data_IF_691135646501
#
_entry.id   IF_691135646501
#
_cell.length_a   1.000
_cell.length_b   1.000
_cell.length_c   1.000
_cell.angle_alpha   90.00
_cell.angle_beta   90.00
_cell.angle_gamma   90.00
#
_symmetry.space_group_name_H-M   'P 1'
#
loop_
_entity.id
_entity.type
_entity.pdbx_description
1 polymer ?
#
# COMPACT_ATOMS: atom_id res chain seq x y z
N UNK A 1 4.81 15.17 1.41
CA UNK A 1 4.46 14.29 2.50
C UNK A 1 5.85 14.33 2.56
N UNK A 2 6.34 14.28 4.05
CA UNK A 2 7.09 13.71 5.07
C UNK A 2 7.57 12.34 4.50
N UNK A 3 9.12 11.99 4.92
CA UNK A 3 9.74 10.67 4.70
C UNK A 3 8.84 9.76 5.75
N UNK A 4 9.01 9.79 6.63
CA UNK A 4 7.86 9.48 7.90
C UNK A 4 6.56 9.03 7.86
N UNK A 5 5.87 9.86 6.95
CA UNK A 5 4.35 9.84 7.18
C UNK A 5 4.58 8.43 5.39
N UNK A 6 5.39 9.02 4.57
CA UNK A 6 4.97 8.36 3.47
C UNK A 6 5.43 6.73 4.00
N UNK A 7 6.54 6.33 4.77
CA UNK A 7 6.79 4.93 5.08
C UNK A 7 5.92 4.81 5.97
N UNK A 8 4.84 5.21 6.36
CA UNK A 8 3.49 4.82 7.77
C UNK A 8 2.25 4.31 6.78
N UNK A 9 2.47 5.07 5.64
CA UNK A 9 1.53 4.87 4.58
C UNK A 9 1.97 3.76 3.34
N UNK A 10 2.98 3.46 3.46
CA UNK A 10 3.55 2.37 2.44
C UNK A 10 3.32 0.98 3.46
N UNK A 11 3.70 0.90 4.42
CA UNK A 11 3.47 0.21 5.52
C UNK A 11 2.05 -0.39 6.06
N UNK A 12 1.02 1.22 5.90
CA UNK A 12 -0.15 0.17 6.25
C UNK A 12 -0.60 -0.44 4.49
N UNK A 13 -0.50 0.29 3.63
CA UNK A 13 -1.06 -0.64 2.49
C UNK A 13 -0.38 -1.90 2.45
N UNK A 14 0.68 -2.73 2.62
CA UNK A 14 1.14 -3.68 2.43
C UNK A 14 0.41 -4.62 3.91
N UNK A 15 0.62 -3.60 5.22
CA UNK A 15 -0.42 -4.57 5.96
C UNK A 15 -1.87 -4.45 5.22
N UNK A 16 -2.30 -4.17 5.11
CA UNK A 16 -3.67 -4.66 4.78
C UNK A 16 -4.06 -5.65 3.29
N UNK A 17 -2.76 -5.45 2.85
CA UNK A 17 -2.64 -6.52 1.40
C UNK A 17 -2.80 -8.06 2.00
N UNK A 18 -1.78 -7.77 2.82
CA UNK A 18 -1.37 -9.09 4.14
C UNK A 18 -2.22 -9.36 4.76
N UNK A 19 -3.07 -9.30 4.68
CA UNK A 19 -4.68 -9.22 6.05
C UNK A 19 -5.47 -9.78 4.93
N UNK A 20 -5.57 -9.80 3.85
CA UNK A 20 -6.44 -10.52 2.49
C UNK A 20 -7.47 -9.36 2.18
N UNK A 21 -6.90 -7.77 2.71
CA UNK A 21 -7.54 -6.93 0.98
C UNK A 21 -6.69 -6.40 0.38
N UNK A 22 -7.50 -7.09 -0.78
CA UNK A 22 -6.48 -7.46 -1.94
C UNK A 22 -6.84 -6.52 -3.04
N UNK A 23 -8.52 -6.14 -3.14
CA UNK A 23 -9.60 -4.69 -4.17
C UNK A 23 -8.95 -3.88 -4.14
N UNK A 24 -8.11 -3.19 -4.70
CA UNK A 24 -7.88 -1.93 -4.63
C UNK A 24 -8.55 -0.33 -4.02
N UNK A 25 -10.42 -0.68 -4.44
CA UNK A 25 -11.28 0.26 -3.73
C UNK A 25 -11.25 0.08 -1.92
N UNK A 26 -11.31 -1.18 -1.54
CA UNK A 26 -10.99 -1.60 -0.41
C UNK A 26 -9.75 -1.34 0.68
N UNK A 27 -8.48 -1.63 -0.15
CA UNK A 27 -7.29 -1.52 0.00
C UNK A 27 -6.97 0.22 0.17
N UNK A 28 -7.81 0.75 -0.38
CA UNK A 28 -7.84 2.90 -0.58
C UNK A 28 -8.73 2.92 0.16
N UNK A 29 -9.71 2.35 0.25
CA UNK A 29 -10.64 3.03 1.96
C UNK A 29 -10.19 2.74 2.85
N UNK A 30 -9.36 1.68 3.54
CA UNK A 30 -8.67 1.30 4.65
C UNK A 30 -7.77 2.09 4.80
N UNK A 31 -6.78 1.96 3.80
CA UNK A 31 -5.20 2.83 3.86
C UNK A 31 -5.84 4.64 4.66
N UNK A 32 -7.15 5.12 3.66
CA UNK A 32 -7.18 5.78 3.63
C UNK A 32 -7.69 6.63 5.51
N UNK A 33 -8.73 5.60 5.49
CA UNK A 33 -9.49 5.63 6.97
C UNK A 33 -8.15 5.60 7.99
N UNK A 34 -7.43 4.62 8.33
CA UNK A 34 -6.00 4.70 9.23
C UNK A 34 -5.10 5.63 9.44
N UNK A 35 -4.97 6.48 8.11
CA UNK A 35 -4.22 7.70 8.04
C UNK A 35 -4.50 8.83 7.67
N UNK A 36 -5.84 9.01 7.95
CA UNK A 36 -6.92 10.35 7.57
C UNK A 36 -5.68 12.15 7.43
N UNK A 37 -4.81 11.89 8.38
CA UNK A 37 -3.86 13.00 8.83
C UNK A 37 -3.08 13.47 7.06
N UNK A 38 -2.46 12.42 6.50
CA UNK A 38 -1.64 12.76 5.46
C UNK A 38 -1.76 11.59 4.40
N UNK A 39 -2.98 10.95 4.35
CA UNK A 39 -3.37 10.14 3.36
C UNK A 39 -4.76 10.58 2.94
N UNK A 40 -4.57 10.69 1.42
CA UNK A 40 -5.65 10.93 0.61
C UNK A 40 -5.56 10.09 -0.34
N UNK A 41 -6.90 10.28 -1.15
CA UNK A 41 -7.00 9.17 -2.38
C UNK A 41 -5.93 9.68 -3.63
N UNK A 42 -5.25 10.47 -3.67
CA UNK A 42 -4.42 11.29 -4.43
C UNK A 42 -3.15 10.58 -4.19
N UNK A 43 -2.74 10.62 -2.42
CA UNK A 43 -1.04 10.17 -2.07
C UNK A 43 -1.01 8.63 -2.05
N UNK A 44 -2.48 7.99 -1.40
CA UNK A 44 -2.33 6.80 -1.74
C UNK A 44 -1.82 6.00 -3.02
N UNK A 45 -2.20 6.87 -4.04
CA UNK A 45 -2.89 6.22 -5.58
C UNK A 45 -1.26 6.72 -5.83
N UNK A 46 -0.60 7.87 -5.43
CA UNK A 46 0.94 7.90 -6.13
C UNK A 46 1.82 6.56 -5.33
N UNK A 47 1.34 6.50 -3.89
CA UNK A 47 2.44 5.51 -3.42
C UNK A 47 2.28 4.04 -3.70
N UNK A 48 1.21 3.71 -4.35
CA UNK A 48 0.49 2.40 -4.98
C UNK A 48 0.78 2.46 -6.15
N UNK A 49 1.10 3.01 -7.36
CA UNK A 49 1.02 3.19 -8.69
C UNK A 49 2.66 3.42 -8.72
N UNK A 50 3.21 4.33 -8.15
CA UNK A 50 4.30 5.34 -8.63
C UNK A 50 5.85 4.58 -7.94
N UNK A 51 4.99 3.52 -6.96
CA UNK A 51 6.50 3.24 -6.03
C UNK A 51 6.01 1.59 -5.81
N UNK A 52 4.92 1.36 -4.73
CA UNK A 52 4.54 -0.15 -4.66
C UNK A 52 4.67 -1.10 -6.06
N UNK A 53 3.77 -0.91 -6.60
CA UNK A 53 3.29 -1.65 -8.11
C UNK A 53 4.30 -1.64 -8.90
N UNK A 54 5.32 -0.42 -9.37
CA UNK A 54 6.46 -0.71 -10.02
C UNK A 54 7.70 -1.30 -9.91
N UNK A 55 7.96 -1.33 -8.08
CA UNK A 55 9.06 -1.78 -7.76
C UNK A 55 8.71 -3.24 -7.18
N UNK A 56 7.61 -3.52 -7.83
CA UNK A 56 7.50 -5.43 -7.35
C UNK A 56 7.08 -5.64 -5.81
N UNK A 57 6.73 -4.59 -5.56
CA UNK A 57 6.35 -4.89 -3.61
C UNK A 57 4.73 -5.31 -3.88
N UNK A 58 4.11 -5.14 -5.00
CA UNK A 58 2.87 -5.79 -4.84
C UNK A 58 3.03 -5.88 -6.20
N UNK A 59 1.81 -6.94 -6.90
CA UNK A 59 1.56 -7.66 -8.13
C UNK A 59 -0.40 -7.49 -8.26
N UNK A 60 -0.14 -7.12 -9.69
CA UNK A 60 -1.34 -7.01 -9.69
C UNK A 60 -1.60 -8.73 -10.38
N UNK A 61 -3.19 -9.16 -9.81
CA UNK A 61 -3.81 -10.68 -9.85
C UNK A 61 -4.50 -10.47 -11.09
N UNK A 62 -5.58 -9.31 -10.97
CA UNK A 62 -6.66 -9.45 -11.98
C UNK A 62 -6.98 -7.84 -12.04
N UNK A 63 -7.46 -7.48 -12.64
CA UNK A 63 -8.51 -5.89 -12.74
C UNK A 63 -9.15 -6.00 -11.24
N UNK A 64 -8.44 -4.78 -10.89
CA UNK A 64 -8.53 -3.83 -9.62
C UNK A 64 -8.09 -4.99 -8.22
N UNK A 65 -7.28 -6.45 -8.18
CA UNK A 65 -7.09 -7.15 -7.64
C UNK A 65 -5.51 -7.60 -7.47
N UNK A 66 -5.38 -7.10 -6.28
CA UNK A 66 -3.58 -7.21 -6.42
C UNK A 66 -3.08 -8.16 -5.25
N UNK A 67 -1.87 -8.58 -4.53
CA UNK A 67 -1.31 -9.00 -4.06
C UNK A 67 -0.21 -8.72 -3.28
N UNK A 68 0.18 -9.20 -2.16
CA UNK A 68 1.97 -8.93 -1.67
C UNK A 68 2.69 -10.09 -2.30
N UNK A 69 3.83 -9.16 -2.75
CA UNK A 69 4.62 -10.27 -3.00
C UNK A 69 6.12 -10.49 -2.13
N UNK A 70 6.98 -11.18 -1.93
CA UNK A 70 7.80 -11.70 -1.25
C UNK A 70 8.58 -10.44 -0.80
N UNK A 71 8.93 -9.48 -2.29
CA UNK A 71 9.55 -8.22 -1.60
C UNK A 71 9.03 -7.47 -1.40
N UNK A 72 7.83 -7.34 -1.49
CA UNK A 72 7.31 -6.48 -0.72
C UNK A 72 7.02 -6.96 0.79
N UNK A 73 6.58 -8.21 1.25
CA UNK A 73 6.74 -8.60 2.50
C UNK A 73 8.12 -8.47 3.34
N UNK A 74 9.12 -8.34 2.52
CA UNK A 74 10.49 -8.33 2.83
C UNK A 74 10.40 -6.66 3.34
N UNK A 75 9.44 -5.80 2.41
CA UNK A 75 9.65 -4.35 2.70
C UNK A 75 8.96 -3.91 4.27
N UNK A 76 7.71 -4.86 3.90
CA UNK A 76 6.73 -4.51 5.04
C UNK A 76 8.15 -5.12 6.50
N UNK A 77 8.54 -5.72 6.66
CA UNK A 77 9.54 -6.05 7.44
C UNK A 77 10.35 -5.14 8.07
N UNK A 78 10.80 -4.53 7.08
CA UNK A 78 11.55 -3.43 7.13
C UNK A 78 11.27 -2.05 7.54
N UNK A 79 10.19 -1.77 6.83
CA UNK A 79 8.59 -0.56 7.58
C UNK A 79 8.43 -0.92 9.08
N UNK A 80 8.38 -2.31 9.65
CA UNK A 80 7.90 -2.51 11.17
C UNK A 80 9.01 -2.40 12.11
#
# INVERSE_FOLDING_TARGET
MKDLERDVLRKAILEFIKKGHVHYTDIEKKTVATCLRFATSNTFRKQFYDYLLPNGYVERVSRGTYKITPKGEKLLDILT
#
